data_IF_496149370877
#
_entry.id   IF_496149370877
#
_cell.length_a   1.000
_cell.length_b   1.000
_cell.length_c   1.000
_cell.angle_alpha   90.00
_cell.angle_beta   90.00
_cell.angle_gamma   90.00
#
_symmetry.space_group_name_H-M   'P 1'
#
loop_
_entity.id
_entity.type
_entity.pdbx_description
1 polymer ?
#
# COMPACT_ATOMS: atom_id res chain seq x y z
N UNK A 1 19.07 -1.21 14.00
CA UNK A 1 18.34 -1.51 13.39
C UNK A 1 16.62 -1.64 14.03
N UNK A 2 16.38 0.47 14.33
CA UNK A 2 15.05 0.60 14.75
C UNK A 2 13.86 0.16 13.50
N UNK A 3 13.33 -0.95 13.77
CA UNK A 3 12.49 -1.27 12.48
C UNK A 3 10.75 -0.66 12.91
N UNK A 4 10.59 -0.56 14.12
CA UNK A 4 9.15 -0.58 14.72
C UNK A 4 8.85 -0.32 16.29
N UNK A 5 9.28 0.92 16.18
CA UNK A 5 9.25 1.98 18.01
C UNK A 5 7.95 2.34 17.84
N UNK A 6 6.77 2.29 17.05
CA UNK A 6 5.25 2.95 16.99
C UNK A 6 4.44 1.20 16.37
N UNK A 7 3.15 1.49 16.65
CA UNK A 7 2.14 0.50 16.54
C UNK A 7 2.40 0.50 14.77
N UNK A 8 1.89 -0.79 14.33
CA UNK A 8 1.35 -0.80 12.99
C UNK A 8 0.46 0.27 12.54
N UNK A 9 -0.27 0.10 13.20
CA UNK A 9 -1.56 1.26 12.95
C UNK A 9 -1.49 2.51 13.34
N UNK A 10 -0.41 3.33 13.42
CA UNK A 10 -0.06 4.50 13.94
C UNK A 10 -0.01 5.37 12.61
N UNK A 11 0.75 4.64 11.66
CA UNK A 11 0.85 5.35 10.28
C UNK A 11 -0.74 5.83 9.61
N UNK A 12 -0.66 6.55 8.97
CA UNK A 12 -2.26 7.14 7.80
C UNK A 12 -2.67 5.65 7.49
N UNK A 13 -1.49 4.62 6.83
CA UNK A 13 -2.33 3.48 5.92
C UNK A 13 -2.74 2.74 7.28
N UNK A 14 -2.13 2.48 8.23
CA UNK A 14 -2.12 1.63 8.88
C UNK A 14 -3.63 1.73 9.45
N UNK A 15 -3.74 3.10 10.13
CA UNK A 15 -4.98 3.55 10.17
C UNK A 15 -6.72 2.87 9.61
N UNK A 16 -6.21 2.83 8.17
CA UNK A 16 -7.08 2.84 7.61
C UNK A 16 -7.43 1.03 7.03
N UNK A 17 -6.46 0.61 7.36
CA UNK A 17 -6.09 -1.19 7.07
C UNK A 17 -6.92 -1.10 8.61
N UNK A 18 -6.79 -0.89 9.36
CA UNK A 18 -7.52 -1.08 10.95
C UNK A 18 -9.28 -0.97 11.01
N UNK A 19 -9.47 0.26 10.04
CA UNK A 19 -11.32 0.15 10.23
C UNK A 19 -11.44 -1.07 9.43
N UNK A 20 -10.48 -0.85 7.93
CA UNK A 20 -11.41 -1.62 6.84
C UNK A 20 -10.68 -3.44 7.09
N UNK A 21 -10.39 -3.87 8.23
CA UNK A 21 -10.22 -4.67 8.72
C UNK A 21 -10.96 -5.02 10.34
N UNK A 22 -12.13 -4.08 10.47
CA UNK A 22 -12.66 -4.39 12.13
C UNK A 22 -13.48 -5.32 11.62
N UNK A 23 -13.56 -6.13 13.39
CA UNK A 23 -14.45 -7.32 13.02
C UNK A 23 -16.19 -6.75 13.58
N UNK A 24 -16.30 -5.55 13.19
CA UNK A 24 -17.81 -5.30 13.32
C UNK A 24 -18.36 -4.96 11.35
N UNK A 25 -17.18 -4.57 10.88
CA UNK A 25 -17.65 -5.12 9.30
C UNK A 25 -18.33 -6.58 8.56
N UNK A 26 -19.52 -6.24 8.47
CA UNK A 26 -20.36 -7.05 7.73
C UNK A 26 -20.08 -7.31 6.57
N UNK A 27 -19.52 -6.74 5.84
CA UNK A 27 -18.44 -7.06 4.16
C UNK A 27 -17.65 -6.10 3.86
N UNK A 28 -17.15 -6.11 3.02
CA UNK A 28 -15.76 -5.13 2.65
C UNK A 28 -16.25 -3.88 2.49
N UNK A 29 -15.15 -3.00 3.12
CA UNK A 29 -15.94 -1.87 2.75
C UNK A 29 -14.52 -1.13 1.50
N UNK A 30 -15.24 -1.35 0.43
CA UNK A 30 -14.40 -1.00 -0.89
C UNK A 30 -14.15 0.19 -0.81
N UNK A 31 -15.02 2.04 -0.30
CA UNK A 31 -14.15 2.79 -0.34
C UNK A 31 -12.73 3.20 0.67
N UNK A 32 -13.19 2.01 1.91
CA UNK A 32 -12.16 1.98 2.83
C UNK A 32 -10.56 1.65 1.61
N UNK A 33 -10.66 0.06 1.02
CA UNK A 33 -10.40 -0.24 -0.09
C UNK A 33 -9.69 0.21 -0.63
N UNK A 34 -9.83 1.42 -1.31
CA UNK A 34 -9.55 2.12 -2.99
C UNK A 34 -9.02 3.01 -2.09
N UNK A 35 -9.13 3.64 -0.75
CA UNK A 35 -8.28 4.69 0.17
C UNK A 35 -7.16 4.38 0.38
N UNK A 36 -6.77 2.58 0.79
CA UNK A 36 -6.27 2.33 1.08
C UNK A 36 -4.97 2.45 0.02
N UNK A 37 -5.40 1.93 -1.07
CA UNK A 37 -4.44 1.57 -2.52
C UNK A 37 -4.04 3.54 -2.86
N UNK A 38 -4.90 4.50 -3.01
CA UNK A 38 -4.36 5.87 -3.04
C UNK A 38 -2.97 5.78 -1.99
N UNK A 39 -3.44 5.57 -0.74
CA UNK A 39 -2.79 6.13 0.08
C UNK A 39 -1.27 5.28 -0.22
N UNK A 40 -1.04 4.21 -1.10
CA UNK A 40 -0.20 3.87 -0.70
C UNK A 40 0.05 3.80 -1.97
N UNK A 41 -0.06 3.76 -2.99
CA UNK A 41 0.17 4.22 -4.83
C UNK A 41 1.03 5.76 -4.69
N UNK A 42 0.43 6.85 -3.72
CA UNK A 42 0.68 8.53 -3.68
C UNK A 42 2.04 8.22 -2.70
N UNK A 43 1.82 7.51 -1.46
CA UNK A 43 3.37 7.58 -0.80
C UNK A 43 4.43 7.32 -1.31
N UNK A 44 5.66 7.63 -1.07
CA UNK A 44 6.39 7.49 -1.96
C UNK A 44 7.81 6.20 -1.59
N UNK A 45 7.09 5.35 -0.12
CA UNK A 45 6.95 4.01 -0.05
C UNK A 45 6.53 3.25 -0.48
N UNK A 46 5.92 2.90 -1.63
CA UNK A 46 5.63 2.07 -2.58
C UNK A 46 7.01 1.58 -3.03
N UNK A 47 6.94 0.19 -4.07
CA UNK A 47 7.92 -0.39 -4.35
C UNK A 47 7.66 0.68 -5.67
N UNK A 48 8.71 1.57 -5.56
CA UNK A 48 9.32 2.58 -6.81
C UNK A 48 9.41 2.40 -8.01
N UNK A 49 8.18 2.40 -8.79
CA UNK A 49 8.18 2.48 -10.50
C UNK A 49 9.15 3.70 -10.66
N UNK A 50 10.67 3.34 -11.63
CA UNK A 50 11.33 4.37 -11.52
C UNK A 50 11.34 5.62 -12.13
N UNK A 51 10.90 6.53 -11.58
CA UNK A 51 10.44 7.85 -12.48
C UNK A 51 11.29 8.04 -13.29
N UNK A 52 12.11 7.84 -13.78
CA UNK A 52 13.42 8.20 -15.02
C UNK A 52 12.60 7.52 -16.27
N UNK A 53 11.28 6.77 -16.30
CA UNK A 53 10.78 6.12 -17.14
C UNK A 53 11.24 4.73 -17.87
N UNK A 54 12.35 4.04 -16.76
CA UNK A 54 13.03 2.76 -16.67
C UNK A 54 11.79 1.93 -15.90
N UNK A 55 10.81 2.18 -16.79
CA UNK A 55 9.46 0.84 -16.21
C UNK A 55 10.42 -0.01 -16.67
N UNK A 56 10.41 -1.42 -15.50
CA UNK A 56 10.80 -2.62 -15.27
C UNK A 56 10.15 -3.12 -16.72
N UNK A 57 11.45 -3.11 -17.80
CA UNK A 57 11.20 -4.22 -19.12
C UNK A 57 11.50 -5.61 -18.44
N UNK A 58 9.74 -6.03 -18.70
CA UNK A 58 9.38 -7.20 -18.79
C UNK A 58 10.08 -8.05 -19.56
N UNK A 59 11.19 -8.54 -19.47
CA UNK A 59 11.92 -9.36 -20.28
C UNK A 59 10.86 -10.19 -20.67
N UNK A 60 10.63 -9.96 -21.77
CA UNK A 60 9.77 -11.07 -22.61
C UNK A 60 11.30 -11.95 -23.36
N UNK A 61 11.08 -12.99 -22.86
CA UNK A 61 12.54 -13.85 -23.25
C UNK A 61 11.99 -14.17 -24.82
N UNK A 62 12.73 -14.04 -25.96
CA UNK A 62 12.81 -13.98 -27.17
C UNK A 62 13.76 -13.96 -27.62
N UNK A 63 14.66 -15.25 -28.60
CA UNK A 63 15.41 -15.31 -29.06
C UNK A 63 17.08 -15.18 -28.27
#
# INVERSE_FOLDING_TARGET
>A
MEFLIGSPFSSPVGQRIQKATSAALQTEDWSLNLEICDIINETDDGPGVPHDGSGLSLAHPHA
#
